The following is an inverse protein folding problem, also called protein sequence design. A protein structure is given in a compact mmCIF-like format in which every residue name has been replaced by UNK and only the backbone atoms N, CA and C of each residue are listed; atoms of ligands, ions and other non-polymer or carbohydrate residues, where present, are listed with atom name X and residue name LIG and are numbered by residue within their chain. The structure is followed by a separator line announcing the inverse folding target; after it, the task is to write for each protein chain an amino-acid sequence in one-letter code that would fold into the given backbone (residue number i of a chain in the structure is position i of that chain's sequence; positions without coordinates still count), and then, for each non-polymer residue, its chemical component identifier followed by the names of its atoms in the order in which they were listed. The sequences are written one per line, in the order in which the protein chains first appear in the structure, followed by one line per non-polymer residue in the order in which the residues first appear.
data_IF_081314419764
#
_entry.id   IF_081314419764
#
_cell.length_a   1.000
_cell.length_b   1.000
_cell.length_c   1.000
_cell.angle_alpha   90.00
_cell.angle_beta   90.00
_cell.angle_gamma   90.00
#
_symmetry.space_group_name_H-M   'P 1'
#
loop_
_entity.id
_entity.type
_entity.pdbx_description
1 polymer ?
#
# COMPACT_ATOMS: atom_id res chain seq x y z
N UNK A 1 -10.33 -4.77 -16.76
CA UNK A 1 -10.05 -3.74 -17.65
C UNK A 1 -8.22 -3.54 -17.52
N UNK A 2 -7.58 -3.49 -17.99
CA UNK A 2 -6.19 -3.67 -17.90
C UNK A 2 -5.77 -2.25 -17.09
N UNK A 3 -5.25 -2.50 -16.33
CA UNK A 3 -4.58 -1.27 -14.77
C UNK A 3 -4.05 -0.11 -15.84
N UNK A 4 -4.49 1.00 -16.06
CA UNK A 4 -3.84 2.04 -16.48
C UNK A 4 -2.16 2.40 -15.36
N UNK A 5 -1.23 2.28 -15.82
CA UNK A 5 0.15 3.07 -15.03
C UNK A 5 0.03 4.58 -15.71
N UNK A 6 0.48 5.29 -14.97
CA UNK A 6 1.04 6.99 -15.18
C UNK A 6 2.52 7.41 -14.88
N UNK A 7 3.26 7.33 -15.94
CA UNK A 7 4.65 7.45 -15.56
C UNK A 7 4.64 9.20 -16.11
N UNK A 8 6.05 9.63 -15.07
CA UNK A 8 6.14 11.03 -15.76
C UNK A 8 7.69 10.60 -16.03
N UNK A 9 7.61 11.18 -17.01
CA UNK A 9 9.25 11.09 -17.53
C UNK A 9 9.62 12.51 -18.19
N UNK A 10 11.05 13.56 -17.27
CA UNK A 10 11.43 14.80 -17.18
C UNK A 10 12.68 13.92 -18.19
N UNK A 11 12.86 15.33 -19.07
CA UNK A 11 14.02 15.71 -20.07
C UNK A 11 14.81 16.89 -19.42
N UNK A 12 16.01 17.25 -19.46
CA UNK A 12 16.66 17.96 -18.95
C UNK A 12 16.97 18.58 -20.74
N UNK A 13 17.52 19.83 -20.78
CA UNK A 13 18.57 20.45 -21.80
C UNK A 13 19.25 19.49 -22.33
N UNK A 14 19.93 19.18 -21.19
CA UNK A 14 21.36 18.46 -21.37
C UNK A 14 20.84 16.85 -21.66
N UNK A 15 19.50 16.34 -21.74
CA UNK A 15 19.70 15.12 -22.02
C UNK A 15 19.20 14.13 -21.32
N UNK A 16 19.33 14.63 -20.20
CA UNK A 16 19.50 13.32 -19.05
C UNK A 16 17.73 13.37 -18.58
N UNK A 17 17.33 12.00 -18.35
CA UNK A 17 15.98 11.65 -18.25
C UNK A 17 15.76 10.80 -16.54
N UNK A 18 14.98 11.55 -16.08
CA UNK A 18 14.00 10.94 -14.87
C UNK A 18 12.93 10.62 -14.94
N UNK A 19 12.50 9.13 -14.49
CA UNK A 19 11.60 8.59 -14.17
C UNK A 19 10.43 8.77 -13.10
N UNK A 20 9.60 9.10 -12.90
CA UNK A 20 8.57 9.08 -11.83
C UNK A 20 7.61 8.28 -12.17
N UNK A 21 6.91 7.54 -10.28
CA UNK A 21 5.26 6.91 -11.14
C UNK A 21 4.59 7.55 -10.43
N UNK A 22 3.21 8.25 -10.95
CA UNK A 22 2.42 8.60 -11.06
C UNK A 22 0.84 8.16 -10.72
N UNK A 23 1.09 6.34 -10.43
CA UNK A 23 0.37 5.88 -10.46
C UNK A 23 -0.73 5.94 -9.35
N UNK A 24 -2.31 6.28 -9.47
CA UNK A 24 -2.80 6.24 -8.00
C UNK A 24 -3.64 5.42 -8.40
N UNK A 25 -3.71 4.01 -7.74
CA UNK A 25 -5.13 2.92 -7.74
C UNK A 25 -6.62 3.75 -7.93
N UNK A 26 -7.35 3.70 -9.65
CA UNK A 26 -8.73 3.88 -9.42
C UNK A 26 -8.56 5.39 -9.15
N UNK A 27 -7.85 6.01 -9.92
CA UNK A 27 -7.92 7.46 -9.96
C UNK A 27 -6.66 8.48 -10.68
N UNK A 28 -6.40 7.32 -11.97
CA UNK A 28 -4.74 7.24 -12.95
C UNK A 28 -5.33 8.66 -13.54
N UNK A 29 -5.90 8.64 -13.77
CA UNK A 29 -7.08 9.55 -14.75
C UNK A 29 -6.98 11.08 -13.93
N UNK A 30 -7.25 11.22 -13.17
CA UNK A 30 -7.17 12.41 -12.32
C UNK A 30 -5.76 12.76 -11.59
N UNK A 31 -4.30 12.13 -11.85
CA UNK A 31 -3.35 12.07 -11.27
C UNK A 31 -2.93 12.83 -12.56
N UNK A 32 -3.16 11.79 -13.58
CA UNK A 32 -2.60 12.45 -14.98
C UNK A 32 -2.98 14.09 -15.63
N UNK A 33 -4.27 14.07 -15.38
CA UNK A 33 -4.87 15.66 -15.74
C UNK A 33 -4.42 16.72 -14.65
N UNK A 34 -4.29 16.42 -13.43
CA UNK A 34 -3.15 17.37 -12.25
C UNK A 34 -1.73 17.47 -12.84
N UNK A 35 -1.08 16.53 -13.16
CA UNK A 35 -0.06 16.82 -13.41
C UNK A 35 0.29 17.71 -15.15
N UNK A 36 -0.40 17.32 -16.10
CA UNK A 36 -0.15 17.94 -17.01
C UNK A 36 -1.03 19.21 -17.15
N UNK A 37 -2.06 19.72 -16.60
CA UNK A 37 -2.55 20.80 -16.19
C UNK A 37 -1.95 21.87 -15.23
N UNK A 38 -1.49 21.45 -14.23
CA UNK A 38 -1.18 22.16 -13.15
C UNK A 38 0.52 22.22 -12.92
N UNK A 39 0.92 20.77 -12.91
CA UNK A 39 1.86 20.83 -12.78
C UNK A 39 3.16 20.95 -13.38
N UNK A 40 2.97 20.38 -14.99
CA UNK A 40 3.82 20.42 -16.18
C UNK A 40 4.25 22.40 -16.27
N UNK A 41 2.92 22.90 -16.81
CA UNK A 41 3.47 23.84 -17.29
C UNK A 41 4.30 24.85 -16.47
N UNK A 42 4.40 24.58 -15.13
CA UNK A 42 5.33 25.37 -14.28
C UNK A 42 6.58 24.99 -14.12
N UNK A 43 6.84 23.37 -14.40
CA UNK A 43 7.78 22.96 -13.86
C UNK A 43 8.72 22.93 -15.17
N UNK A 44 8.13 23.50 -16.81
CA UNK A 44 9.27 23.47 -17.71
C UNK A 44 10.23 24.70 -17.55
N UNK A 45 11.17 24.59 -17.73
CA UNK A 45 12.20 25.73 -17.22
C UNK A 45 12.79 25.69 -16.11
N UNK A 46 12.29 25.26 -15.07
CA UNK A 46 13.14 24.65 -13.95
C UNK A 46 14.32 24.01 -13.66
N UNK A 47 15.12 24.62 -12.76
CA UNK A 47 16.43 23.84 -12.74
C UNK A 47 15.75 22.07 -12.07
N UNK A 48 16.63 21.35 -12.69
CA UNK A 48 16.18 19.99 -12.19
C UNK A 48 16.98 19.67 -10.97
N UNK A 49 17.88 20.58 -10.70
CA UNK A 49 19.02 20.32 -9.42
C UNK A 49 18.21 20.68 -8.27
N UNK A 50 17.78 21.64 -8.55
CA UNK A 50 16.81 22.32 -7.27
C UNK A 50 15.38 21.44 -6.76
N UNK A 51 15.46 20.39 -6.40
CA UNK A 51 14.42 19.14 -5.86
C UNK A 51 13.88 19.69 -4.78
N UNK A 52 13.98 19.77 -3.48
CA UNK A 52 12.96 20.70 -2.73
C UNK A 52 12.55 21.65 -2.54
N UNK A 53 13.19 22.86 -3.33
CA UNK A 53 12.41 24.37 -4.02
C UNK A 53 11.58 24.00 -4.51
N UNK A 54 11.34 22.84 -5.53
CA UNK A 54 10.37 22.52 -6.52
C UNK A 54 9.50 21.36 -5.67
N UNK A 55 9.82 20.71 -4.56
CA UNK A 55 8.97 20.34 -3.99
C UNK A 55 7.71 21.16 -3.24
N UNK A 56 8.72 22.58 -2.64
CA UNK A 56 7.87 23.11 -1.94
C UNK A 56 7.09 23.72 -2.97
N UNK A 57 8.01 24.41 -4.19
CA UNK A 57 6.67 25.07 -4.98
C UNK A 57 5.33 24.45 -5.08
N UNK A 58 5.58 23.38 -5.48
CA UNK A 58 4.20 22.96 -6.14
C UNK A 58 3.10 22.36 -4.44
N UNK A 59 3.59 21.77 -3.53
CA UNK A 59 2.99 21.79 -1.85
C UNK A 59 2.39 22.99 -1.43
N UNK A 60 2.96 23.90 -1.50
CA UNK A 60 2.79 25.34 -1.17
C UNK A 60 2.00 26.43 -1.68
N UNK A 61 2.11 26.54 -3.09
CA UNK A 61 1.86 26.73 -4.66
C UNK A 61 0.41 26.40 -4.58
N UNK A 62 -0.37 25.87 -3.83
CA UNK A 62 -1.78 25.24 -4.15
C UNK A 62 -2.66 25.68 -2.86
N UNK A 63 -3.59 26.29 -2.48
CA UNK A 63 -3.90 26.59 -1.54
C UNK A 63 -4.84 25.46 -0.90
N UNK A 64 -5.45 24.90 -1.53
CA UNK A 64 -5.88 23.19 -1.12
C UNK A 64 -4.91 22.44 -1.12
N UNK A 65 -4.25 21.99 -0.13
CA UNK A 65 -2.80 21.15 -0.09
C UNK A 65 -3.40 19.57 0.38
N UNK A 66 -2.90 18.77 0.09
CA UNK A 66 -3.04 17.26 0.50
C UNK A 66 -3.89 16.41 -0.45
N UNK A 67 -4.43 15.60 -0.42
CA UNK A 67 -4.73 14.73 -0.48
C UNK A 67 -3.92 13.62 -1.76
N UNK A 68 -4.74 12.35 -2.14
CA UNK A 68 -4.32 11.49 -2.77
C UNK A 68 -3.53 11.48 -4.04
N UNK A 69 -4.35 12.42 -4.83
CA UNK A 69 -4.33 12.55 -6.23
C UNK A 69 -2.68 13.71 -6.22
N UNK A 70 -3.23 15.00 -5.31
CA UNK A 70 -2.26 16.20 -5.45
C UNK A 70 -0.95 15.99 -4.88
N UNK A 71 -0.60 14.30 -3.86
CA UNK A 71 0.54 14.05 -3.27
C UNK A 71 1.18 13.55 -4.52
N UNK A 72 0.65 12.44 -4.73
CA UNK A 72 1.26 11.00 -5.88
C UNK A 72 1.57 12.17 -7.26
N UNK A 73 0.90 12.98 -7.81
CA UNK A 73 1.40 13.93 -8.67
C UNK A 73 2.78 14.96 -8.03
N UNK A 74 2.84 15.12 -6.96
CA UNK A 74 3.82 15.92 -6.40
C UNK A 74 5.07 14.78 -6.28
N UNK A 75 4.91 13.45 -5.92
CA UNK A 75 5.67 12.65 -5.56
C UNK A 75 6.41 12.02 -6.81
N UNK A 76 5.37 12.11 -7.65
CA UNK A 76 6.08 11.54 -9.41
C UNK A 76 7.01 12.43 -9.69
N UNK A 77 7.04 13.78 -9.59
CA UNK A 77 8.22 14.88 -10.05
C UNK A 77 9.10 14.81 -9.18
N UNK A 78 8.95 14.94 -7.66
CA UNK A 78 10.43 14.67 -6.97
C UNK A 78 11.28 13.11 -7.09
N UNK A 79 10.66 12.36 -7.12
CA UNK A 79 10.78 11.02 -6.93
C UNK A 79 11.90 11.42 -9.36
N UNK A 80 11.51 11.74 -10.18
CA UNK A 80 12.10 11.68 -11.41
C UNK A 80 13.28 12.98 -11.11
N UNK A 81 12.93 13.78 -10.47
CA UNK A 81 14.50 14.43 -10.29
C UNK A 81 15.53 14.30 -9.29
N UNK A 82 14.75 12.95 -8.18
CA UNK A 82 15.82 12.73 -7.78
C UNK A 82 16.48 11.50 -8.86
N UNK A 83 16.19 10.71 -9.66
CA UNK A 83 16.36 9.92 -10.56
C UNK A 83 17.38 10.49 -11.76
N UNK A 84 16.94 11.80 -12.19
CA UNK A 84 18.22 12.97 -12.69
C UNK A 84 19.28 13.05 -12.06
N UNK A 85 19.07 13.31 -10.63
CA UNK A 85 20.71 13.42 -10.00
C UNK A 85 21.49 12.25 -9.78
N UNK A 86 20.85 11.55 -9.50
CA UNK A 86 21.61 10.05 -9.05
C UNK A 86 22.55 10.07 -10.64
N UNK A 87 21.51 9.87 -11.80
CA UNK A 87 21.90 10.14 -12.83
C UNK A 87 23.12 10.92 -13.75
N UNK A 88 23.02 12.10 -12.88
CA UNK A 88 23.94 13.08 -13.25
C UNK A 88 25.37 12.60 -12.17
N UNK A 89 25.27 12.75 -11.14
CA UNK A 89 26.36 11.82 -10.20
C UNK A 89 27.16 10.35 -10.48
N UNK A 90 25.89 9.36 -10.84
CA UNK A 90 26.59 8.17 -11.39
C UNK A 90 26.31 7.87 -10.21
N UNK A 91 25.42 7.88 -9.05
CA UNK A 91 25.59 6.90 -7.71
C UNK A 91 23.93 6.61 -7.83
N UNK A 92 24.02 5.67 -7.22
CA UNK A 92 22.09 5.24 -7.22
C UNK A 92 21.46 5.71 -5.72
N UNK A 93 20.44 5.86 -5.86
CA UNK A 93 19.88 6.98 -5.15
C UNK A 93 20.13 6.54 -3.25
N UNK A 94 20.33 5.33 -3.00
CA UNK A 94 20.18 4.92 -1.65
C UNK A 94 21.70 5.53 -1.49
N UNK A 95 22.96 5.49 -2.15
CA UNK A 95 23.58 6.50 -1.45
C UNK A 95 23.75 7.64 -1.80
N UNK A 96 22.56 8.58 -2.33
CA UNK A 96 22.53 9.87 -1.98
C UNK A 96 21.85 10.15 -0.85
N UNK A 97 21.05 9.47 -0.45
CA UNK A 97 20.13 9.46 0.61
C UNK A 97 20.62 8.91 2.07
N UNK A 98 21.71 8.51 2.21
CA UNK A 98 22.75 8.15 3.20
C UNK A 98 24.15 6.89 3.30
N UNK A 99 23.51 6.09 1.90
CA UNK A 99 24.55 4.86 1.89
C UNK A 99 23.41 3.56 2.32
N UNK A 100 23.99 2.54 1.66
CA UNK A 100 23.44 1.12 2.23
C UNK A 100 23.53 0.92 3.67
N UNK A 101 22.58 0.11 4.21
CA UNK A 101 22.23 0.00 5.86
C UNK A 101 22.39 -1.68 5.59
N UNK A 102 21.87 -2.24 4.71
CA UNK A 102 21.72 -3.85 4.89
C UNK A 102 21.59 -4.47 2.69
N UNK A 103 22.05 -5.65 2.70
CA UNK A 103 22.21 -5.95 1.28
C UNK A 103 21.10 -6.41 0.84
N UNK A 104 19.93 -6.39 1.38
CA UNK A 104 18.44 -6.82 1.08
C UNK A 104 17.43 -6.62 2.33
N UNK A 105 16.28 -6.05 1.83
CA UNK A 105 15.03 -5.56 2.37
C UNK A 105 13.95 -7.65 2.31
N UNK A 106 13.79 -7.32 3.65
CA UNK A 106 12.64 -8.11 3.71
C UNK A 106 11.55 -7.81 3.45
N UNK A 107 11.11 -9.41 2.73
CA UNK A 107 9.61 -8.91 1.74
C UNK A 107 8.70 -10.02 2.11
N UNK A 108 7.44 -9.91 2.10
CA UNK A 108 6.42 -10.63 2.11
C UNK A 108 5.77 -11.11 1.18
N UNK A 109 5.09 -11.82 0.97
CA UNK A 109 4.08 -13.21 0.14
C UNK A 109 2.66 -12.13 0.42
N UNK A 110 2.09 -12.45 -0.93
CA UNK A 110 0.68 -12.16 -0.40
C UNK A 110 -0.61 -13.64 -0.63
N UNK A 111 -0.97 -14.60 0.14
CA UNK A 111 -1.91 -15.67 0.05
C UNK A 111 -3.11 -15.32 0.53
N UNK A 112 -3.39 -15.47 -0.39
CA UNK A 112 -4.86 -15.08 -0.30
C UNK A 112 -5.96 -16.48 -1.03
N UNK A 113 -6.95 -16.74 -0.20
CA UNK A 113 -7.71 -17.60 -0.47
C UNK A 113 -9.26 -17.25 -0.03
N UNK A 114 -10.09 -17.65 -1.12
CA UNK A 114 -11.92 -18.14 -0.63
C UNK A 114 -11.96 -18.66 0.89
N UNK A 115 -11.58 -19.31 1.26
CA UNK A 115 -11.40 -20.04 2.75
C UNK A 115 -9.86 -20.36 3.23
N UNK A 116 -10.30 -20.57 4.49
CA UNK A 116 -9.26 -20.58 4.98
C UNK A 116 -8.55 -22.09 4.92
N UNK A 117 -9.20 -22.83 4.04
CA UNK A 117 -7.61 -24.00 3.54
C UNK A 117 -7.19 -23.65 2.41
N UNK A 118 -7.65 -23.06 1.50
CA UNK A 118 -7.28 -22.66 0.41
C UNK A 118 -6.44 -21.48 0.92
N UNK A 119 -6.21 -20.54 2.15
CA UNK A 119 -5.71 -19.20 2.45
C UNK A 119 -4.40 -20.16 3.10
N UNK A 120 -4.94 -21.17 3.64
CA UNK A 120 -3.47 -21.71 4.14
C UNK A 120 -2.55 -22.83 3.58
N UNK A 121 -3.09 -23.37 2.31
CA UNK A 121 -2.23 -24.09 1.34
C UNK A 121 -1.42 -22.74 0.68
N UNK A 122 -2.23 -21.93 0.47
CA UNK A 122 -1.18 -20.73 -0.52
C UNK A 122 0.15 -20.01 1.00
N UNK A 123 -0.25 -19.83 1.85
CA UNK A 123 0.50 -19.40 2.57
C UNK A 123 1.53 -20.37 2.62
N UNK A 124 1.42 -21.96 2.50
CA UNK A 124 2.66 -23.01 2.20
C UNK A 124 3.42 -22.56 1.11
N UNK A 125 2.89 -22.24 0.04
CA UNK A 125 3.62 -21.98 -1.51
C UNK A 125 4.25 -21.36 -1.35
N UNK A 126 4.26 -19.77 -0.54
CA UNK A 126 5.22 -19.02 -0.18
C UNK A 126 6.06 -19.43 0.78
N UNK A 127 5.95 -20.35 1.75
CA UNK A 127 7.04 -20.55 2.70
C UNK A 127 8.10 -21.55 1.48
N UNK A 128 7.25 -22.52 0.92
CA UNK A 128 8.04 -23.34 -0.08
C UNK A 128 9.30 -22.52 -1.14
N UNK A 129 8.61 -21.25 -1.31
CA UNK A 129 9.27 -20.47 -2.32
C UNK A 129 10.80 -20.11 -1.18
N UNK A 130 10.44 -19.83 0.43
CA UNK A 130 11.71 -19.24 0.61
C UNK A 130 11.23 -17.98 1.50
N UNK A 131 10.26 -17.78 1.14
CA UNK A 131 9.29 -16.43 1.65
C UNK A 131 9.66 -16.19 3.40
N UNK A 132 9.90 -15.54 4.49
CA UNK A 132 10.01 -15.68 5.87
C UNK A 132 8.92 -14.93 6.27
N UNK A 133 8.21 -13.84 5.27
CA UNK A 133 7.18 -13.48 6.05
C UNK A 133 5.68 -13.56 4.84
N UNK A 134 4.46 -13.48 5.36
CA UNK A 134 3.51 -13.87 4.33
C UNK A 134 2.43 -13.12 4.90
N UNK A 135 1.44 -12.16 3.92
CA UNK A 135 0.66 -11.33 4.40
C UNK A 135 -0.89 -12.44 3.95
N UNK A 136 -1.69 -12.96 4.87
CA UNK A 136 -3.10 -13.59 4.67
C UNK A 136 -4.48 -13.42 5.07
N UNK A 137 -4.96 -13.05 3.95
CA UNK A 137 -6.58 -12.83 3.38
C UNK A 137 -7.26 -14.13 3.05
N UNK A 138 -8.10 -14.47 3.49
CA UNK A 138 -9.52 -15.38 3.85
C UNK A 138 -10.74 -14.51 3.16
N UNK A 139 -11.17 -14.98 1.91
CA UNK A 139 -12.52 -14.52 1.62
C UNK A 139 -13.84 -14.64 3.02
N UNK A 140 -14.43 -13.65 3.25
CA UNK A 140 -15.46 -13.88 4.40
C UNK A 140 -16.72 -14.43 4.46
N UNK A 141 -17.15 -15.54 4.55
CA UNK A 141 -18.50 -16.38 4.21
C UNK A 141 -19.51 -15.50 4.34
N UNK A 142 -20.26 -15.06 3.61
CA UNK A 142 -21.55 -14.56 2.90
C UNK A 142 -21.38 -13.11 2.44
N UNK A 143 -20.01 -12.86 2.06
CA UNK A 143 -19.57 -12.03 1.14
C UNK A 143 -19.20 -12.14 -0.18
N UNK A 144 -19.78 -11.60 -1.18
CA UNK A 144 -20.20 -11.89 -2.86
C UNK A 144 -18.29 -11.57 -2.73
N UNK A 145 -17.80 -10.30 -2.64
CA UNK A 145 -16.68 -10.07 -3.02
C UNK A 145 -15.83 -9.15 -1.52
N UNK A 146 -14.49 -9.92 -1.15
CA UNK A 146 -13.44 -9.38 0.04
C UNK A 146 -12.93 -8.44 -0.71
N UNK A 147 -12.15 -7.28 -0.10
CA UNK A 147 -11.38 -6.20 -0.91
C UNK A 147 -9.96 -6.92 -1.23
N UNK A 148 -9.57 -6.82 -2.46
CA UNK A 148 -7.96 -7.49 -2.13
C UNK A 148 -8.21 -8.87 -2.72
N UNK A 149 -9.39 -9.60 -2.43
CA UNK A 149 -10.15 -10.92 -2.85
C UNK A 149 -10.65 -10.94 -3.90
N UNK A 150 -10.28 -10.82 -5.67
CA UNK A 150 -11.41 -10.21 -6.41
C UNK A 150 -11.22 -12.27 -6.87
N UNK A 151 -12.72 -12.49 -7.30
CA UNK A 151 -13.18 -13.74 -8.03
C UNK A 151 -12.91 -13.93 -9.47
N UNK A 152 -12.39 -12.38 -9.98
CA UNK A 152 -12.17 -12.31 -10.85
C UNK A 152 -10.60 -12.31 -11.35
N UNK A 153 -9.68 -13.33 -12.54
CA UNK A 153 -8.77 -12.79 -12.83
C UNK A 153 -8.22 -11.62 -13.15
N UNK A 154 -7.74 -11.00 -12.16
CA UNK A 154 -6.64 -9.86 -12.08
C UNK A 154 -7.69 -8.22 -11.79
N UNK A 155 -8.90 -8.02 -11.60
CA UNK A 155 -9.21 -7.24 -11.06
C UNK A 155 -8.64 -6.81 -9.28
N UNK A 156 -8.35 -5.81 -9.89
CA UNK A 156 -7.95 -4.76 -8.07
C UNK A 156 -8.98 -4.45 -7.90
N UNK A 157 -10.06 -3.91 -6.87
CA UNK A 157 -10.83 -3.37 -6.21
C UNK A 157 -9.90 -1.55 -6.22
N UNK A 158 -10.17 -0.22 -6.82
CA UNK A 158 -11.90 -0.06 -6.69
C UNK A 158 -12.55 -0.16 -8.35
N UNK A 159 -11.83 -0.44 -9.54
CA UNK A 159 -11.83 0.20 -10.82
C UNK A 159 -12.48 -0.23 -11.02
N UNK A 160 -13.65 -1.03 -10.74
CA UNK A 160 -15.28 -1.45 -11.68
C UNK A 160 -16.06 -0.69 -11.06
N UNK A 161 -16.54 0.04 -12.30
CA UNK A 161 -17.98 0.83 -11.68
C UNK A 161 -19.40 0.80 -11.17
N UNK A 162 -19.29 -0.86 -10.28
CA UNK A 162 -20.38 -1.32 -9.77
C UNK A 162 -20.26 -0.04 -8.57
N UNK A 163 -21.29 0.15 -7.84
CA UNK A 163 -21.74 0.26 -6.83
C UNK A 163 -21.04 -0.56 -5.63
N UNK A 164 -20.59 -0.47 -4.23
CA UNK A 164 -20.40 -1.45 -2.91
C UNK A 164 -21.66 -1.65 -3.20
N UNK A 165 -21.83 -2.76 -2.84
CA UNK A 165 -23.16 -3.96 -2.71
C UNK A 165 -23.32 -3.62 -0.98
N UNK A 166 -24.21 -3.06 -0.51
CA UNK A 166 -24.22 -2.35 0.78
C UNK A 166 -24.27 -3.63 1.97
N UNK A 167 -25.13 -4.77 1.47
CA UNK A 167 -25.82 -5.72 1.86
C UNK A 167 -24.81 -6.80 2.39
N UNK A 168 -23.61 -6.44 2.53
CA UNK A 168 -22.59 -7.95 2.02
C UNK A 168 -21.68 -7.57 3.13
N UNK A 169 -21.27 -6.54 4.31
CA UNK A 169 -20.40 -6.50 4.95
C UNK A 169 -20.74 -7.05 6.71
N UNK A 170 -19.87 -7.83 6.83
CA UNK A 170 -20.64 -7.93 8.54
C UNK A 170 -19.29 -8.04 9.58
N UNK A 171 -19.16 -6.64 10.09
CA UNK A 171 -18.05 -6.64 10.97
C UNK A 171 -17.94 -7.79 11.90
N UNK A 172 -19.05 -8.38 12.68
CA UNK A 172 -18.78 -9.52 13.83
C UNK A 172 -18.33 -10.54 13.07
N UNK A 173 -18.90 -11.05 11.63
CA UNK A 173 -18.34 -12.15 10.90
C UNK A 173 -16.87 -12.46 10.74
N UNK A 174 -16.29 -11.25 10.57
CA UNK A 174 -15.44 -10.35 9.92
C UNK A 174 -13.94 -10.78 11.23
N UNK A 175 -14.66 -10.15 12.14
CA UNK A 175 -14.05 -10.29 13.49
C UNK A 175 -14.07 -12.00 14.14
N UNK A 176 -15.18 -12.75 13.57
CA UNK A 176 -15.00 -14.26 14.03
C UNK A 176 -13.99 -14.61 13.48
N UNK A 177 -13.78 -14.53 12.02
CA UNK A 177 -12.95 -15.37 11.08
C UNK A 177 -11.51 -15.41 10.96
N UNK A 178 -11.29 -14.43 11.38
CA UNK A 178 -9.37 -13.72 11.25
C UNK A 178 -9.13 -14.57 12.17
N UNK A 179 -9.52 -14.84 13.46
CA UNK A 179 -8.83 -15.53 14.65
C UNK A 179 -8.64 -16.79 14.61
N UNK A 180 -9.94 -17.56 13.68
CA UNK A 180 -9.62 -18.84 13.61
C UNK A 180 -8.69 -19.05 12.21
N UNK A 181 -8.60 -17.95 11.29
CA UNK A 181 -7.65 -18.06 10.17
C UNK A 181 -6.42 -18.44 10.63
N UNK A 182 -6.19 -17.19 11.85
CA UNK A 182 -4.19 -17.38 12.29
C UNK A 182 -4.07 -18.56 13.54
N UNK A 183 -4.93 -18.75 13.84
CA UNK A 183 -5.48 -20.22 14.79
C UNK A 183 -4.60 -21.44 13.75
N UNK A 184 -5.47 -21.47 12.68
CA UNK A 184 -5.25 -22.08 11.63
C UNK A 184 -3.86 -22.57 10.94
N UNK A 185 -3.43 -21.01 10.66
CA UNK A 185 -2.18 -20.86 9.86
C UNK A 185 -0.78 -21.27 11.05
N UNK A 186 -1.08 -21.04 12.18
CA UNK A 186 -0.37 -21.21 13.30
C UNK A 186 -0.33 -22.57 13.79
N UNK A 187 -1.53 -23.29 13.46
CA UNK A 187 -1.10 -24.62 13.55
C UNK A 187 -1.00 -25.69 12.66
N UNK A 188 -1.29 -24.98 11.18
CA UNK A 188 -0.47 -25.49 10.34
C UNK A 188 1.60 -25.69 9.60
N UNK A 189 1.25 -24.52 9.68
CA UNK A 189 2.76 -23.86 9.41
C UNK A 189 4.12 -23.42 10.91
N UNK A 190 3.16 -23.65 11.89
CA UNK A 190 4.26 -22.93 13.22
C UNK A 190 4.49 -21.53 13.38
N UNK A 191 5.50 -21.44 14.67
CA UNK A 191 5.77 -20.44 15.15
C UNK A 191 6.70 -19.26 14.44
N UNK A 192 7.64 -19.97 13.68
CA UNK A 192 8.49 -19.60 12.80
C UNK A 192 8.16 -18.41 11.38
N UNK A 193 7.34 -18.57 11.04
CA UNK A 193 6.72 -17.89 9.53
C UNK A 193 6.63 -16.70 10.22
N UNK A 194 6.36 -15.32 9.97
CA UNK A 194 5.83 -14.15 10.12
C UNK A 194 4.56 -13.66 9.28
N UNK A 195 3.38 -13.49 10.01
CA UNK A 195 2.32 -13.63 9.67
C UNK A 195 1.54 -12.32 9.98
N UNK A 196 1.27 -11.97 8.93
CA UNK A 196 0.66 -10.66 8.18
C UNK A 196 -1.09 -10.83 8.28
N UNK A 197 -1.83 -9.54 8.67
CA UNK A 197 -2.79 -9.30 8.05
C UNK A 197 -2.91 -7.96 7.85
N UNK A 198 -3.53 -8.00 6.78
CA UNK A 198 -4.26 -6.52 6.07
C UNK A 198 -5.72 -6.38 6.25
N UNK A 199 -6.34 -5.82 7.16
CA UNK A 199 -7.53 -4.93 7.18
C UNK A 199 -8.27 -3.87 6.27
N UNK A 200 -7.32 -3.49 5.91
CA UNK A 200 -7.84 -2.56 4.36
C UNK A 200 -8.97 -1.54 4.59
N UNK A 201 -8.47 -1.00 6.26
CA UNK A 201 -9.13 0.41 6.50
C UNK A 201 -10.88 -0.14 7.14
N UNK A 202 -11.36 -1.49 6.86
CA UNK A 202 -12.56 -1.92 7.53
C UNK A 202 -12.92 -1.58 8.52
N UNK A 203 -12.39 -1.28 9.61
CA UNK A 203 -12.50 -1.32 10.97
C UNK A 203 -12.57 0.19 11.77
N UNK A 204 -13.64 0.42 12.58
CA UNK A 204 -13.46 1.53 13.44
C UNK A 204 -12.28 1.26 14.59
N UNK A 205 -11.79 2.80 15.19
CA UNK A 205 -11.02 2.51 15.93
C UNK A 205 -11.22 1.19 17.10
N UNK A 206 -12.20 0.91 17.01
CA UNK A 206 -12.66 0.29 18.68
C UNK A 206 -12.81 -1.12 18.04
N UNK A 207 -13.62 -1.28 16.61
CA UNK A 207 -13.22 -2.80 16.69
C UNK A 207 -12.00 -3.34 15.70
N UNK A 208 -10.92 -2.34 15.68
CA UNK A 208 -9.50 -2.78 15.11
C UNK A 208 -8.85 -2.95 16.33
N UNK A 209 -9.31 -2.50 17.40
CA UNK A 209 -8.62 -2.52 19.13
C UNK A 209 -8.86 -4.30 19.24
N UNK A 210 -10.41 -4.34 19.19
CA UNK A 210 -10.84 -5.78 19.51
C UNK A 210 -10.25 -6.75 18.60
N UNK A 211 -9.99 -6.83 17.48
CA UNK A 211 -9.49 -7.60 16.50
C UNK A 211 -7.71 -7.39 16.66
N UNK A 212 -7.09 -6.67 17.00
CA UNK A 212 -5.63 -6.80 17.35
C UNK A 212 -5.78 -7.80 18.87
N UNK A 213 -6.58 -7.18 19.90
CA UNK A 213 -6.69 -7.72 20.85
C UNK A 213 -6.64 -9.52 20.91
N UNK A 214 -7.53 -10.10 19.76
CA UNK A 214 -7.91 -11.56 19.51
C UNK A 214 -6.99 -12.10 18.92
N UNK A 215 -5.92 -11.35 17.89
CA UNK A 215 -4.61 -12.00 17.38
C UNK A 215 -3.37 -11.93 17.87
N UNK A 216 -3.25 -11.63 19.65
CA UNK A 216 -2.37 -11.76 20.05
C UNK A 216 -1.38 -12.79 20.56
N UNK A 217 -2.80 -13.98 20.82
CA UNK A 217 -2.03 -15.15 20.79
C UNK A 217 -1.18 -15.62 19.71
N UNK A 218 -1.55 -15.23 18.28
CA UNK A 218 -1.11 -15.90 17.29
C UNK A 218 0.41 -15.22 16.64
N UNK A 219 0.54 -13.83 17.43
CA UNK A 219 1.79 -13.04 17.48
C UNK A 219 2.13 -12.47 15.81
N UNK A 220 1.51 -11.93 15.55
CA UNK A 220 1.52 -11.15 13.80
C UNK A 220 2.38 -10.67 14.08
N UNK A 221 3.46 -10.12 13.06
CA UNK A 221 4.43 -9.28 12.36
C UNK A 221 3.90 -7.87 12.30
N UNK A 222 2.51 -7.83 11.78
CA UNK A 222 1.47 -6.57 11.97
C UNK A 222 0.23 -6.81 11.39
N UNK A 223 -0.65 -5.85 11.96
CA UNK A 223 -2.09 -6.17 11.22
C UNK A 223 -2.22 -4.76 10.91
N UNK A 224 -1.91 -4.51 9.46
CA UNK A 224 -2.13 -4.02 8.19
C UNK A 224 -3.22 -2.80 8.10
N UNK A 225 -3.17 -1.90 8.05
CA UNK A 225 -4.28 -0.56 7.30
C UNK A 225 -5.53 -1.20 8.45
N UNK A 226 -5.64 -1.33 9.52
CA UNK A 226 -6.57 -1.32 10.42
C UNK A 226 -7.65 -0.39 10.50
N UNK A 227 -7.47 0.84 10.27
CA UNK A 227 -8.22 1.73 10.39
C UNK A 227 -8.34 2.99 8.58
N UNK A 228 -9.32 4.05 8.55
CA UNK A 228 -9.08 4.53 8.01
C UNK A 228 -7.62 5.44 7.79
N UNK A 229 -7.10 5.50 6.91
CA UNK A 229 -6.43 6.37 6.40
C UNK A 229 -5.84 8.14 6.79
N UNK A 230 -6.89 8.52 6.53
CA UNK A 230 -7.61 9.53 6.34
C UNK A 230 -7.35 10.02 7.98
N UNK A 231 -7.75 9.16 9.22
CA UNK A 231 -7.30 9.66 10.59
C UNK A 231 -6.14 8.62 11.18
N UNK A 232 -5.34 8.82 10.66
CA UNK A 232 -4.23 8.14 11.43
C UNK A 232 -3.61 8.26 13.08
N UNK A 233 -4.40 9.46 14.12
CA UNK A 233 -4.54 9.48 15.28
C UNK A 233 -5.15 8.59 15.48
N UNK A 234 -6.18 7.48 15.01
CA UNK A 234 -7.40 6.13 15.81
C UNK A 234 -6.31 5.33 15.65
N UNK A 235 -4.99 5.16 15.31
CA UNK A 235 -4.19 4.17 15.63
C UNK A 235 -3.69 4.31 17.07
N UNK A 236 -3.57 5.47 17.65
CA UNK A 236 -3.34 5.56 19.51
C UNK A 236 -4.60 4.65 20.25
N UNK A 237 -5.71 5.26 19.75
CA UNK A 237 -6.82 4.22 20.19
C UNK A 237 -6.38 2.44 20.25
N UNK A 238 -5.84 2.22 18.97
CA UNK A 238 -5.73 0.92 18.82
C UNK A 238 -4.43 0.34 19.47
N UNK A 239 -3.64 1.00 19.14
CA UNK A 239 -2.51 0.64 20.49
C UNK A 239 -2.55 0.98 22.04
N UNK A 240 -3.57 1.55 22.47
CA UNK A 240 -3.61 0.75 23.66
C UNK A 240 -4.46 0.22 24.45
N UNK A 241 -4.92 -0.76 23.60
CA UNK A 241 -5.89 -2.17 23.94
C UNK A 241 -5.16 -3.20 23.15
N UNK A 242 -3.79 -2.97 22.22
CA UNK A 242 -3.84 -4.50 22.02
C UNK A 242 -1.61 -4.13 22.31
N UNK A 243 -1.48 -5.40 22.42
CA UNK A 243 0.31 -5.62 22.01
C UNK A 243 0.61 -6.03 20.07
N UNK A 244 -0.84 -6.28 19.31
CA UNK A 244 -0.08 -6.84 18.13
C UNK A 244 0.61 -5.10 17.50
N UNK A 245 1.21 -5.74 16.98
CA UNK A 245 2.29 -4.45 16.06
C UNK A 245 0.92 -3.87 14.75
N UNK A 246 1.21 -2.92 14.59
CA UNK A 246 0.85 -1.90 13.51
C UNK A 246 1.43 -1.69 12.63
#
# INVERSE_FOLDING_TARGET
PARNFVTLKIVTRSGVTGIGDATLNGRELAVASYLKDHLVPNLIGRDAGRIEDTWQFFYRGAYWRRGPVTMTAIAAVDVALWDILGKMTKQPLYQLLGGRSRDGALVYGHANGKDIDETSAEVGKYIAQGYKAVRAQCGVPGMKKAYGISSLKNAYEPAESELPLETVWSTPKYLDLVPKLFERLRKDHGPDIELLHDVHHRLTPIEAARLGKSLEPYRLFWMEDCTPAENQKSFEIVRKHTVTPL
#
